data_IF_194754539538
#
_entry.id   IF_194754539538
#
_cell.length_a   1.000
_cell.length_b   1.000
_cell.length_c   1.000
_cell.angle_alpha   90.00
_cell.angle_beta   90.00
_cell.angle_gamma   90.00
#
_symmetry.space_group_name_H-M   'P 1'
#
loop_
_entity.id
_entity.type
_entity.pdbx_description
1 polymer ?
#
# COMPACT_ATOMS: atom_id res chain seq x y z
N UNK A 1 -25.98 7.54 -1.82
CA UNK A 1 -25.79 7.20 -1.96
C UNK A 1 -25.00 6.80 -2.08
N UNK A 2 -24.59 7.04 -1.90
CA UNK A 2 -23.92 6.80 -1.36
C UNK A 2 -23.19 6.10 -1.61
N UNK A 3 -22.83 6.11 -1.33
CA UNK A 3 -22.23 4.70 -1.16
C UNK A 3 -21.09 4.48 -2.27
N UNK A 4 -21.33 5.02 -3.50
CA UNK A 4 -20.42 4.95 -4.21
C UNK A 4 -19.49 5.49 -4.20
N UNK A 5 -19.43 6.62 -3.67
CA UNK A 5 -18.52 7.23 -3.56
C UNK A 5 -17.77 6.62 -2.53
N UNK A 6 -17.77 5.59 -2.39
CA UNK A 6 -16.41 5.18 -1.68
C UNK A 6 -15.47 4.25 -2.29
N UNK A 7 -15.66 3.80 -3.43
CA UNK A 7 -14.53 4.09 -4.44
C UNK A 7 -12.41 3.81 -3.31
N UNK A 8 -12.67 2.85 -3.43
CA UNK A 8 -11.23 2.61 -2.50
C UNK A 8 -10.14 3.01 -3.32
N UNK A 9 -9.07 3.90 -3.53
CA UNK A 9 -8.11 3.76 -4.38
C UNK A 9 -6.99 3.91 -3.90
N UNK A 10 -6.16 2.93 -4.69
CA UNK A 10 -4.85 2.12 -4.44
C UNK A 10 -3.58 2.83 -4.88
N UNK A 11 -2.55 3.22 -4.49
CA UNK A 11 -1.39 3.47 -5.61
C UNK A 11 -0.61 2.20 -5.08
N UNK A 12 -0.28 1.88 -6.26
CA UNK A 12 1.15 0.30 -6.41
C UNK A 12 2.19 0.50 -6.39
N UNK A 13 3.06 0.59 -5.91
CA UNK A 13 4.38 1.16 -5.79
C UNK A 13 5.36 -0.48 -6.12
N UNK A 14 5.86 -0.23 -6.85
CA UNK A 14 6.96 -1.69 -7.29
C UNK A 14 8.32 -1.60 -7.48
N UNK A 15 9.05 -2.79 -6.30
CA UNK A 15 10.27 -2.62 -5.97
C UNK A 15 10.75 -4.02 -6.34
N UNK A 16 10.66 -4.03 -7.58
CA UNK A 16 11.11 -5.72 -8.01
C UNK A 16 10.12 -6.24 -8.82
N UNK A 17 9.65 -7.91 -9.33
CA UNK A 17 9.23 -8.37 -9.49
C UNK A 17 7.78 -8.38 -10.02
N UNK A 18 7.37 -8.80 -11.13
CA UNK A 18 5.82 -9.07 -11.79
C UNK A 18 4.50 -9.40 -10.89
N UNK A 19 4.78 -9.62 -10.07
CA UNK A 19 3.62 -10.00 -9.04
C UNK A 19 2.26 -9.25 -8.59
N UNK A 20 3.39 -8.00 -8.54
CA UNK A 20 2.35 -6.83 -8.73
C UNK A 20 0.73 -6.10 -9.56
N UNK A 21 1.25 -6.88 -10.79
CA UNK A 21 0.27 -6.74 -12.15
C UNK A 21 -0.66 -7.81 -11.56
N UNK A 22 -0.44 -8.92 -11.07
CA UNK A 22 -1.77 -9.44 -10.95
C UNK A 22 -2.38 -9.19 -9.48
N UNK A 23 -1.82 -8.42 -8.31
CA UNK A 23 -2.61 -8.15 -7.36
C UNK A 23 -3.25 -6.77 -7.96
N UNK A 24 -2.51 -5.69 -8.42
CA UNK A 24 -3.30 -4.70 -9.10
C UNK A 24 -4.78 -4.99 -9.95
N UNK A 25 -4.75 -6.14 -10.95
CA UNK A 25 -5.76 -6.21 -11.29
C UNK A 25 -6.66 -6.91 -10.69
N UNK A 26 -6.61 -8.00 -9.52
CA UNK A 26 -7.31 -8.23 -8.50
C UNK A 26 -8.26 -6.99 -8.04
N UNK A 27 -7.00 -6.17 -7.65
CA UNK A 27 -7.90 -5.21 -6.91
C UNK A 27 -9.12 -4.11 -7.81
N UNK A 28 -8.28 -3.90 -9.27
CA UNK A 28 -9.53 -3.72 -10.26
C UNK A 28 -10.70 -4.27 -10.30
N UNK A 29 -10.34 -5.66 -10.51
CA UNK A 29 -11.77 -6.48 -10.61
C UNK A 29 -12.99 -6.05 -9.24
N UNK A 30 -12.43 -6.17 -8.41
CA UNK A 30 -13.30 -5.62 -7.07
C UNK A 30 -13.32 -4.38 -7.11
N UNK A 31 -13.60 -3.88 -7.95
CA UNK A 31 -14.00 -2.48 -8.30
C UNK A 31 -13.25 -1.31 -7.53
N UNK A 32 -11.99 -1.28 -7.49
CA UNK A 32 -11.32 -0.34 -6.97
C UNK A 32 -10.40 0.67 -7.90
N UNK A 33 -10.43 1.55 -7.58
CA UNK A 33 -9.24 2.68 -7.97
C UNK A 33 -8.20 1.91 -8.07
N UNK A 34 -7.22 1.87 -8.96
CA UNK A 34 -6.15 1.16 -8.83
C UNK A 34 -5.06 1.85 -9.55
N UNK A 35 -3.91 2.92 -9.44
CA UNK A 35 -2.91 3.71 -10.14
C UNK A 35 -1.05 2.70 -9.62
N UNK A 36 -0.70 2.34 -10.85
CA UNK A 36 0.35 1.91 -10.93
C UNK A 36 1.49 2.98 -11.33
N UNK A 37 2.49 3.16 -10.35
CA UNK A 37 3.55 4.32 -10.27
C UNK A 37 4.31 3.51 -11.46
N UNK A 38 4.46 2.57 -11.87
CA UNK A 38 5.66 2.22 -12.39
C UNK A 38 6.95 1.51 -11.57
N UNK A 39 8.12 2.00 -12.11
CA UNK A 39 9.42 1.05 -11.43
C UNK A 39 10.55 1.96 -11.42
N UNK A 40 11.65 1.97 -10.38
CA UNK A 40 12.21 3.14 -10.17
C UNK A 40 11.48 3.95 -9.65
N UNK A 41 10.43 3.99 -8.92
CA UNK A 41 10.38 5.70 -8.15
C UNK A 41 10.78 5.30 -7.07
N UNK A 42 11.12 6.89 -6.27
CA UNK A 42 11.72 7.30 -4.62
C UNK A 42 10.36 6.79 -4.10
N UNK A 43 10.75 6.73 -2.56
CA UNK A 43 9.20 6.43 -1.69
C UNK A 43 8.82 7.98 -1.76
N UNK A 44 9.75 9.06 -1.62
CA UNK A 44 9.00 10.33 -1.76
C UNK A 44 8.13 10.52 -3.09
N UNK A 45 8.69 10.09 -3.97
CA UNK A 45 7.58 10.62 -5.54
C UNK A 45 6.64 9.87 -5.52
N UNK A 46 6.35 8.07 -4.70
CA UNK A 46 5.50 7.34 -4.47
C UNK A 46 4.28 8.62 -3.02
N UNK A 47 4.97 8.70 -2.19
CA UNK A 47 4.24 9.73 -1.47
C UNK A 47 3.73 11.05 -2.24
N UNK A 48 3.95 11.86 -2.69
CA UNK A 48 3.86 13.11 -3.91
C UNK A 48 2.72 12.64 -4.87
N UNK A 49 3.10 11.11 -5.29
CA UNK A 49 2.19 10.82 -6.57
C UNK A 49 0.69 10.04 -5.24
N UNK A 50 0.82 9.45 -4.46
CA UNK A 50 -0.44 9.03 -3.69
C UNK A 50 -1.18 10.78 -3.20
N UNK A 51 -0.42 11.31 -2.37
CA UNK A 51 -1.46 12.49 -2.56
C UNK A 51 -2.07 13.27 -3.36
N UNK A 52 -0.96 13.34 -4.36
CA UNK A 52 -1.70 14.35 -5.67
C UNK A 52 -2.96 13.17 -6.34
N UNK A 53 -2.97 12.03 -6.32
CA UNK A 53 -4.23 11.17 -6.54
C UNK A 53 -4.93 11.05 -5.50
N UNK A 54 -4.95 11.42 -4.49
CA UNK A 54 -5.43 11.36 -3.67
C UNK A 54 -6.05 9.90 -3.07
N UNK A 55 -5.37 8.97 -2.56
CA UNK A 55 -5.44 7.63 -2.79
C UNK A 55 -5.92 7.06 -1.04
N UNK A 56 -6.37 6.28 -1.02
CA UNK A 56 -6.69 5.82 0.58
C UNK A 56 -5.32 4.77 0.73
N UNK A 57 -4.68 4.27 0.12
CA UNK A 57 -3.72 3.03 0.54
C UNK A 57 -3.03 3.13 -0.28
N UNK A 58 -1.54 2.89 -0.02
CA UNK A 58 -0.57 2.96 -0.57
C UNK A 58 0.17 1.57 -0.65
N UNK A 59 0.34 0.34 -1.31
CA UNK A 59 0.97 -0.69 -1.69
C UNK A 59 2.13 -0.97 -2.06
N UNK A 60 3.01 -1.20 -1.24
CA UNK A 60 4.89 -1.39 -2.10
C UNK A 60 4.89 -3.00 -2.24
N UNK A 61 5.44 -3.34 -3.05
CA UNK A 61 5.87 -4.73 -3.17
C UNK A 61 7.35 -4.89 -3.72
N UNK A 62 8.03 -5.36 -2.04
CA UNK A 62 8.99 -5.21 -2.27
C UNK A 62 10.03 -6.68 -2.25
N UNK A 63 11.03 -6.71 -2.75
CA UNK A 63 11.89 -8.43 -3.11
C UNK A 63 12.79 -8.87 -2.36
N UNK A 64 13.78 -7.57 -1.40
CA UNK A 64 14.18 -8.07 -0.85
C UNK A 64 15.65 -6.96 -0.10
N UNK A 65 15.44 -6.78 0.90
CA UNK A 65 16.06 -6.17 1.61
C UNK A 65 15.95 -4.62 1.89
N UNK A 66 15.12 -4.02 0.63
CA UNK A 66 14.44 -2.79 1.43
C UNK A 66 13.62 -2.31 1.62
N UNK A 67 13.22 -3.25 2.12
CA UNK A 67 11.96 -3.01 3.31
C UNK A 67 12.18 -2.09 4.43
N UNK A 68 13.17 -2.43 5.18
CA UNK A 68 13.68 -1.35 6.62
C UNK A 68 13.68 0.07 5.72
N UNK A 69 14.18 0.05 4.79
CA UNK A 69 14.76 1.71 4.04
C UNK A 69 13.51 2.20 3.50
N UNK A 70 12.72 1.19 2.87
CA UNK A 70 11.58 2.10 2.16
C UNK A 70 10.22 2.26 2.81
N UNK A 71 10.02 1.73 3.55
CA UNK A 71 8.68 1.73 4.44
C UNK A 71 8.96 2.86 5.33
N UNK A 72 9.83 3.38 6.38
CA UNK A 72 10.64 4.52 7.11
C UNK A 72 10.03 5.71 6.40
N UNK A 73 10.62 5.59 4.91
CA UNK A 73 10.91 6.60 4.22
C UNK A 73 9.49 7.49 3.97
N UNK A 74 8.97 5.93 3.63
CA UNK A 74 7.41 6.39 3.05
C UNK A 74 6.76 7.35 4.34
N UNK A 75 6.22 6.23 5.40
CA UNK A 75 5.89 6.73 6.61
C UNK A 75 6.24 8.60 6.95
N UNK A 76 7.75 8.36 6.76
CA UNK A 76 8.27 9.93 7.66
C UNK A 76 7.62 10.94 6.28
N UNK A 77 7.70 10.77 5.07
CA UNK A 77 7.34 11.77 4.22
C UNK A 77 6.03 11.76 4.10
N UNK A 78 4.80 10.64 4.43
CA UNK A 78 3.82 11.29 4.84
C UNK A 78 3.48 11.88 5.83
N UNK A 79 3.72 11.74 6.78
CA UNK A 79 3.86 12.65 8.09
C UNK A 79 4.14 13.81 8.11
N UNK A 80 5.38 14.51 7.05
CA UNK A 80 6.24 15.55 7.05
C UNK A 80 4.78 16.27 6.10
N UNK A 81 4.29 15.69 5.06
CA UNK A 81 3.34 16.67 4.53
C UNK A 81 1.86 16.48 5.21
N UNK A 82 1.85 15.95 6.51
CA UNK A 82 0.40 16.18 6.77
C UNK A 82 -0.56 14.99 6.28
N UNK A 83 -0.19 14.18 5.44
CA UNK A 83 -1.04 12.87 5.03
C UNK A 83 -0.78 11.62 5.49
N UNK A 84 -1.10 11.52 6.98
CA UNK A 84 -0.86 10.34 7.81
C UNK A 84 -1.97 9.40 7.94
N UNK A 85 -2.93 9.91 6.87
CA UNK A 85 -4.47 9.19 7.08
C UNK A 85 -4.14 8.17 5.95
N UNK A 86 -3.17 8.19 4.78
CA UNK A 86 -3.21 7.38 4.01
C UNK A 86 -2.29 5.96 4.65
N UNK A 87 -3.42 5.06 4.38
CA UNK A 87 -2.82 3.48 4.84
C UNK A 87 -1.77 3.16 3.78
N UNK A 88 -0.33 2.26 4.80
CA UNK A 88 0.55 1.90 3.74
C UNK A 88 0.36 0.52 4.29
N UNK A 89 0.59 -0.52 3.32
CA UNK A 89 0.52 -2.16 3.06
C UNK A 89 2.02 -2.11 2.22
N UNK A 90 2.19 -3.69 2.67
CA UNK A 90 3.15 -4.04 1.60
C UNK A 90 3.11 -5.37 1.39
N UNK A 91 4.10 -6.02 0.54
CA UNK A 91 4.08 -7.57 0.35
C UNK A 91 5.44 -7.50 0.13
N UNK A 92 6.02 -8.93 0.13
CA UNK A 92 6.87 -9.39 -0.07
C UNK A 92 7.56 -10.62 0.43
N UNK A 93 9.11 -10.86 0.69
CA UNK A 93 9.41 -12.02 1.32
C UNK A 93 10.32 -10.70 2.47
N UNK A 94 9.62 -11.32 4.01
CA UNK A 94 9.82 -10.09 4.92
C UNK A 94 10.02 -11.00 5.54
N UNK A 95 11.29 -10.67 6.64
CA UNK A 95 11.42 -11.79 8.13
C UNK A 95 10.44 -11.08 8.98
N UNK A 96 9.81 -12.11 9.19
CA UNK A 96 9.35 -12.01 11.11
C UNK A 96 9.72 -11.05 12.09
N UNK A 97 10.83 -10.53 12.30
CA UNK A 97 11.12 -9.63 13.39
C UNK A 97 10.98 -8.69 12.71
N UNK A 98 11.22 -8.21 10.84
CA UNK A 98 11.43 -6.98 10.61
C UNK A 98 9.68 -6.47 10.17
N UNK A 99 8.64 -7.53 9.98
CA UNK A 99 7.01 -7.22 10.29
C UNK A 99 7.05 -7.18 11.27
N UNK A 100 7.18 -7.33 12.92
CA UNK A 100 6.97 -6.77 13.75
C UNK A 100 7.29 -5.25 13.47
N UNK A 101 8.53 -4.86 13.39
CA UNK A 101 8.90 -3.45 13.86
C UNK A 101 8.60 -2.75 12.30
N UNK A 102 8.40 -3.31 11.37
CA UNK A 102 7.77 -2.19 10.70
C UNK A 102 6.13 -1.60 10.79
N UNK A 103 5.34 -2.68 11.42
CA UNK A 103 3.83 -2.25 12.22
C UNK A 103 4.71 -1.75 13.31
N UNK A 104 5.44 -1.71 13.87
CA UNK A 104 5.56 -0.33 15.34
C UNK A 104 5.50 1.20 14.66
N UNK A 105 6.31 1.06 13.42
CA UNK A 105 6.27 2.27 12.53
C UNK A 105 5.23 2.77 11.72
N UNK A 106 4.42 2.00 11.58
CA UNK A 106 3.15 2.69 11.34
C UNK A 106 2.97 2.05 9.99
N UNK A 107 3.34 1.10 9.65
CA UNK A 107 2.72 0.01 8.33
C UNK A 107 1.62 -0.38 9.09
N UNK A 108 0.27 -0.42 7.49
CA UNK A 108 -0.96 -1.21 8.55
C UNK A 108 -1.02 -2.48 8.48
N UNK A 109 -0.25 -3.14 7.15
CA UNK A 109 -0.51 -4.64 7.42
C UNK A 109 0.65 -5.42 6.22
N UNK A 110 0.94 -6.49 6.25
CA UNK A 110 2.17 -6.79 5.54
C UNK A 110 1.88 -8.65 4.80
N UNK A 111 1.63 -8.67 4.03
CA UNK A 111 1.49 -9.62 2.98
C UNK A 111 2.45 -10.84 2.74
N UNK A 112 1.96 -11.92 3.07
CA UNK A 112 3.34 -12.67 2.80
C UNK A 112 2.99 -12.93 1.35
N UNK A 113 4.48 -13.80 1.31
CA UNK A 113 4.52 -14.23 -0.33
C UNK A 113 3.24 -14.95 -1.07
N UNK A 114 2.49 -15.85 -0.08
CA UNK A 114 1.68 -16.79 -1.01
C UNK A 114 0.27 -16.61 -0.83
N UNK A 115 0.20 -15.31 -0.01
CA UNK A 115 -0.84 -14.62 0.01
C UNK A 115 -2.29 -14.48 -0.59
N UNK A 116 -3.62 -14.88 -0.90
CA UNK A 116 -4.47 -15.01 -2.09
C UNK A 116 -4.56 -13.45 -2.30
N UNK A 117 -4.30 -13.36 -3.47
CA UNK A 117 -5.31 -12.17 -3.91
C UNK A 117 -6.34 -11.54 -3.63
N UNK A 118 -7.26 -12.52 -3.44
CA UNK A 118 -8.85 -12.12 -2.84
C UNK A 118 -8.91 -12.06 -1.09
N UNK A 119 -7.85 -12.28 -0.35
CA UNK A 119 -7.35 -11.99 0.80
C UNK A 119 -7.11 -10.79 1.09
N UNK A 120 -6.00 -9.72 -0.14
CA UNK A 120 -5.22 -8.49 -0.17
C UNK A 120 -6.63 -7.47 -0.53
N UNK A 121 -8.13 -8.51 -1.37
CA UNK A 121 -8.78 -7.38 -0.93
C UNK A 121 -9.76 -6.81 0.30
N UNK A 122 -9.87 -8.30 1.17
CA UNK A 122 -10.52 -8.05 2.09
C UNK A 122 -9.56 -7.46 3.15
N UNK A 123 -8.36 -7.34 2.93
CA UNK A 123 -7.67 -6.86 4.01
C UNK A 123 -7.94 -5.30 3.93
N UNK A 124 -7.12 -5.00 2.69
CA UNK A 124 -7.35 -3.20 2.07
C UNK A 124 -8.96 -2.76 2.50
N UNK A 125 -10.31 -3.82 2.20
CA UNK A 125 -11.69 -3.30 2.69
C UNK A 125 -11.58 -2.94 4.13
N UNK A 126 -11.08 -4.03 4.71
CA UNK A 126 -11.35 -4.04 6.39
C UNK A 126 -10.30 -2.74 6.78
N UNK A 127 -8.98 -2.25 6.33
CA UNK A 127 -7.99 -1.40 7.18
C UNK A 127 -8.94 -0.24 6.41
N UNK A 128 -9.30 0.46 5.35
CA UNK A 128 -9.99 1.74 5.17
C UNK A 128 -11.52 1.88 6.07
N UNK A 129 -12.21 0.59 6.80
CA UNK A 129 -13.27 0.95 6.84
C UNK A 129 -12.62 0.87 8.24
N UNK A 130 -11.73 0.34 9.23
CA UNK A 130 -11.31 0.81 10.43
C UNK A 130 -11.04 2.31 10.68
N UNK A 131 -10.44 2.73 9.49
CA UNK A 131 -10.02 4.13 9.78
C UNK A 131 -10.92 5.12 9.66
N UNK A 132 -12.11 4.39 9.38
CA UNK A 132 -13.14 5.71 8.69
C UNK A 132 -13.08 6.93 7.50
N UNK A 133 -13.96 7.51 7.61
CA UNK A 133 -13.60 8.80 6.86
C UNK A 133 -12.55 9.52 7.01
N UNK A 134 -11.96 10.12 5.76
CA UNK A 134 -10.93 11.45 6.13
C UNK A 134 -11.61 12.73 6.18
#
# INVERSE_FOLDING_TARGET
MEAQTDRIRVIVAKVGLDGVKVVARTLRDAGMDVIYTGLHRTPEEVVEAAIQEDVDVIGVSILSGAHMTVFPRILESLRAKGADDILVIGGGVIPDDDVAKLKEVGVKELMLQDTPPDAIVAMIRRIVAERGAR
#
